data_IF_813672023564
#
_entry.id   IF_813672023564
#
_cell.length_a   1.000
_cell.length_b   1.000
_cell.length_c   1.000
_cell.angle_alpha   90.00
_cell.angle_beta   90.00
_cell.angle_gamma   90.00
#
_symmetry.space_group_name_H-M   'P 1'
#
loop_
_entity.id
_entity.type
_entity.pdbx_description
1 polymer ?
#
# COMPACT_ATOMS: atom_id res chain seq x y z
N UNK A 1 7.04 -15.33 8.74
CA UNK A 1 7.92 -14.59 9.17
C UNK A 1 6.55 -12.70 8.31
N UNK A 2 6.68 -12.04 9.03
CA UNK A 2 5.66 -10.93 8.47
C UNK A 2 6.41 -9.86 7.94
N UNK A 3 6.18 -9.06 7.21
CA UNK A 3 6.46 -7.35 6.92
C UNK A 3 5.39 -6.41 6.56
N UNK A 4 6.53 -5.23 7.46
CA UNK A 4 5.25 -4.70 7.25
C UNK A 4 5.67 -3.08 6.64
N UNK A 5 5.08 -2.82 5.44
CA UNK A 5 6.01 -1.33 4.84
C UNK A 5 5.16 -0.30 5.21
N UNK A 6 5.50 0.65 5.80
CA UNK A 6 4.85 2.29 5.78
C UNK A 6 5.27 3.02 4.60
N UNK A 7 4.53 3.56 4.47
CA UNK A 7 4.70 4.58 3.28
C UNK A 7 3.53 5.59 3.26
N UNK A 8 3.70 7.04 2.90
CA UNK A 8 2.88 7.83 3.31
C UNK A 8 1.25 7.55 2.26
N UNK A 9 1.94 7.38 0.52
CA UNK A 9 1.08 6.85 -0.58
C UNK A 9 1.38 5.35 -0.53
N UNK A 10 0.22 4.71 -1.15
CA UNK A 10 0.14 3.13 -1.55
C UNK A 10 -0.58 3.35 -2.91
N UNK A 11 -0.63 2.22 -3.82
CA UNK A 11 -1.82 1.63 -4.40
C UNK A 11 -2.97 2.69 -4.57
N UNK A 12 -3.94 2.78 -4.93
CA UNK A 12 -3.76 3.64 -6.25
C UNK A 12 -3.28 4.74 -6.62
N UNK A 13 -2.15 5.51 -5.79
CA UNK A 13 -1.37 6.47 -5.67
C UNK A 13 -0.43 6.49 -6.49
N UNK A 14 0.20 7.35 -7.60
CA UNK A 14 1.24 7.54 -8.60
C UNK A 14 2.54 8.03 -8.30
N UNK A 15 2.52 8.28 -6.95
CA UNK A 15 3.98 9.21 -6.50
C UNK A 15 5.24 7.73 -6.70
N UNK A 16 6.54 8.55 -6.78
CA UNK A 16 7.75 7.50 -6.82
C UNK A 16 7.52 6.29 -6.23
N UNK A 17 7.62 6.94 -4.57
CA UNK A 17 7.58 5.77 -3.84
C UNK A 17 6.11 4.86 -3.53
N UNK A 18 5.26 5.48 -3.87
CA UNK A 18 4.24 4.78 -4.07
C UNK A 18 4.39 3.26 -4.78
N UNK A 19 4.49 3.58 -6.11
CA UNK A 19 5.18 2.79 -7.03
C UNK A 19 5.93 1.80 -6.78
N UNK A 20 7.37 1.93 -6.39
CA UNK A 20 8.34 1.31 -5.74
C UNK A 20 7.26 0.79 -4.67
N UNK A 21 7.06 0.95 -3.20
CA UNK A 21 6.69 0.15 -2.37
C UNK A 21 5.25 -1.14 -3.14
N UNK A 22 4.49 -0.44 -3.60
CA UNK A 22 3.35 -0.65 -4.17
C UNK A 22 4.22 -2.50 -5.63
N UNK A 23 5.31 -1.96 -5.91
CA UNK A 23 5.55 -3.53 -6.63
C UNK A 23 6.69 -4.15 -5.88
N UNK A 24 6.85 -3.49 -4.73
CA UNK A 24 7.64 -4.08 -3.46
C UNK A 24 6.99 -5.35 -2.70
N UNK A 25 5.61 -4.59 -2.37
CA UNK A 25 5.08 -5.85 -1.76
C UNK A 25 4.42 -6.46 -2.64
N UNK A 26 3.96 -7.00 -3.72
CA UNK A 26 3.74 -7.92 -4.72
C UNK A 26 4.77 -8.96 -5.10
N UNK A 27 5.72 -8.40 -4.75
CA UNK A 27 6.60 -9.19 -5.54
C UNK A 27 7.11 -9.93 -3.39
N UNK A 28 6.82 -9.30 -2.39
CA UNK A 28 7.10 -10.21 -1.09
C UNK A 28 5.94 -11.17 -1.40
N UNK A 29 4.74 -11.15 -1.56
CA UNK A 29 3.40 -11.75 -1.62
C UNK A 29 3.96 -13.33 -2.27
N UNK A 30 4.39 -12.34 -3.80
CA UNK A 30 4.37 -13.54 -4.85
C UNK A 30 5.45 -14.26 -4.30
N UNK A 31 6.26 -14.50 -3.28
CA UNK A 31 7.44 -15.33 -2.60
C UNK A 31 6.96 -15.67 -1.41
N UNK A 32 5.39 -15.40 -1.22
CA UNK A 32 5.08 -16.02 -0.02
C UNK A 32 4.92 -15.86 0.97
N UNK A 33 5.90 -14.34 1.05
CA UNK A 33 5.76 -13.80 2.65
C UNK A 33 4.30 -12.70 2.90
N UNK A 34 4.15 -13.18 4.17
CA UNK A 34 3.11 -12.22 4.74
C UNK A 34 3.30 -10.94 4.74
N UNK A 35 2.33 -9.95 3.98
CA UNK A 35 2.71 -8.81 3.60
C UNK A 35 1.66 -7.83 3.90
N UNK A 36 1.40 -6.96 5.10
CA UNK A 36 0.70 -5.46 5.12
C UNK A 36 1.23 -4.33 4.56
N UNK A 37 0.33 -3.61 4.68
CA UNK A 37 0.81 -1.96 4.39
C UNK A 37 -0.12 -0.78 5.16
N UNK A 38 1.16 -0.06 5.95
CA UNK A 38 0.37 1.41 6.71
C UNK A 38 0.74 2.35 5.68
N UNK A 39 -0.45 2.94 5.13
CA UNK A 39 -0.58 4.39 4.54
C UNK A 39 -1.52 5.40 4.69
N UNK A 40 -1.33 6.70 4.61
CA UNK A 40 -2.80 7.60 4.54
C UNK A 40 -3.78 6.87 3.34
N UNK A 41 -5.19 7.73 4.10
CA UNK A 41 -6.03 7.79 3.57
C UNK A 41 -6.46 8.71 2.14
N UNK A 42 -5.35 9.34 1.74
CA UNK A 42 -5.35 10.30 0.98
C UNK A 42 -4.26 10.26 -0.38
N UNK A 43 -4.56 10.63 -1.64
CA UNK A 43 -3.53 10.49 -2.83
C UNK A 43 -2.93 11.72 -3.01
N UNK A 44 -1.11 11.68 -3.44
CA UNK A 44 -0.40 12.33 -3.55
C UNK A 44 -1.30 13.79 -4.14
N UNK A 45 -1.30 13.72 -5.16
CA UNK A 45 -2.03 14.84 -6.13
C UNK A 45 -3.57 15.46 -6.20
N UNK A 46 -4.54 14.59 -5.66
CA UNK A 46 -5.66 14.50 -5.24
C UNK A 46 -6.04 14.70 -4.04
N UNK A 47 -6.69 15.89 -3.56
CA UNK A 47 -6.78 16.03 -2.34
C UNK A 47 -8.47 15.81 -1.60
N UNK A 48 -9.11 15.52 -2.41
CA UNK A 48 -10.87 15.51 -2.47
C UNK A 48 -11.64 13.91 -2.24
N UNK A 49 -9.92 13.18 -2.39
CA UNK A 49 -10.98 11.45 -2.52
C UNK A 49 -10.17 11.14 -1.51
N UNK A 50 -10.93 10.60 -0.70
CA UNK A 50 -10.99 9.36 0.44
C UNK A 50 -10.32 7.70 0.10
N UNK A 51 -9.28 7.37 0.22
CA UNK A 51 -9.22 5.97 0.35
C UNK A 51 -9.97 5.11 1.59
N UNK A 52 -10.49 3.83 1.35
CA UNK A 52 -10.58 2.92 1.90
C UNK A 52 -10.03 2.80 3.54
N UNK A 53 -10.64 3.04 4.55
CA UNK A 53 -9.16 2.62 5.46
C UNK A 53 -9.13 1.07 5.65
N UNK A 54 -9.39 0.17 5.53
CA UNK A 54 -8.85 -1.18 5.16
C UNK A 54 -9.04 -2.06 3.67
N UNK A 55 -8.86 -2.32 3.34
CA UNK A 55 -8.65 -3.14 2.01
C UNK A 55 -7.76 -4.55 1.75
N UNK A 56 -8.21 -5.35 1.00
CA UNK A 56 -7.02 -6.00 0.73
C UNK A 56 -6.93 -6.10 -1.05
N UNK A 57 -5.76 -5.81 -1.35
CA UNK A 57 -5.20 -5.94 -2.59
C UNK A 57 -4.17 -7.12 -3.12
N UNK A 58 -4.42 -7.68 -3.95
CA UNK A 58 -4.09 -8.77 -4.26
C UNK A 58 -2.63 -9.49 -3.26
N UNK A 59 -3.95 -9.84 -2.32
CA UNK A 59 -2.98 -10.79 -1.22
C UNK A 59 -2.03 -10.05 0.19
N UNK A 60 -2.08 -8.43 -0.43
CA UNK A 60 -1.62 -7.55 0.65
C UNK A 60 -2.94 -6.39 1.48
N UNK A 61 -2.67 -6.94 2.80
CA UNK A 61 -3.23 -6.19 3.62
C UNK A 61 -3.19 -4.78 4.07
N UNK A 62 -4.07 -3.80 3.07
CA UNK A 62 -3.68 -2.56 3.32
C UNK A 62 -4.46 -1.90 4.53
N UNK A 63 -3.72 -1.38 5.35
CA UNK A 63 -4.32 0.09 6.38
C UNK A 63 -3.75 0.91 6.18
N UNK A 64 -4.88 1.95 5.84
CA UNK A 64 -4.90 3.27 5.83
C UNK A 64 -5.50 4.26 6.77
N UNK A 65 -4.05 5.69 7.30
CA UNK A 65 -4.89 6.32 8.57
C UNK A 65 -5.07 7.35 8.05
#
# INVERSE_FOLDING_TARGET
>A
MRVVLANRYFYPDQSATSRMVTSLAHALVREGIETSVLASRSYHDRRKETLAARETIDGIEVHRI
#
